data_IF_949805586699
#
_entry.id   IF_949805586699
#
_cell.length_a   1.000
_cell.length_b   1.000
_cell.length_c   1.000
_cell.angle_alpha   90.00
_cell.angle_beta   90.00
_cell.angle_gamma   90.00
#
_symmetry.space_group_name_H-M   'P 1'
#
loop_
_entity.id
_entity.type
_entity.pdbx_description
1 polymer ?
#
# COMPACT_ATOMS: atom_id res chain seq x y z
N UNK A 1 84.19 -0.35 12.73
CA UNK A 1 83.61 -0.17 11.10
C UNK A 1 82.30 -0.20 11.39
N UNK A 2 81.35 0.12 11.62
CA UNK A 2 80.08 0.32 12.13
C UNK A 2 79.32 0.62 10.95
N UNK A 3 78.23 -0.76 11.27
CA UNK A 3 77.03 -0.43 9.23
C UNK A 3 75.98 -0.58 10.74
N UNK A 4 75.56 1.18 9.33
CA UNK A 4 74.33 1.70 9.86
C UNK A 4 73.11 1.18 9.29
N UNK A 5 72.26 0.22 9.58
CA UNK A 5 71.34 -0.04 8.72
C UNK A 5 70.06 1.11 9.30
N UNK A 6 69.77 1.35 8.00
CA UNK A 6 68.73 2.39 8.04
C UNK A 6 67.20 1.69 7.73
N UNK A 7 66.69 1.44 8.85
CA UNK A 7 65.65 0.82 8.86
C UNK A 7 64.27 1.90 8.29
N UNK A 8 64.25 2.06 7.15
CA UNK A 8 62.96 2.55 6.53
C UNK A 8 61.69 2.20 6.95
N UNK A 9 60.98 2.54 7.47
CA UNK A 9 59.56 2.37 8.00
C UNK A 9 58.53 3.07 6.55
N UNK A 10 57.93 2.06 6.22
CA UNK A 10 57.14 2.30 5.28
C UNK A 10 55.81 2.68 6.19
N UNK A 11 55.11 4.30 5.58
CA UNK A 11 54.05 4.27 6.82
C UNK A 11 52.72 3.83 5.61
N UNK A 12 52.41 2.82 5.56
CA UNK A 12 51.24 2.63 4.64
C UNK A 12 49.86 2.84 5.43
N UNK A 13 49.63 4.21 4.68
CA UNK A 13 48.61 5.35 5.16
C UNK A 13 47.12 4.04 4.42
N UNK A 14 46.81 3.29 5.63
CA UNK A 14 45.52 2.64 5.17
C UNK A 14 44.59 4.27 4.90
N UNK A 15 44.14 4.42 4.10
CA UNK A 15 42.85 5.14 3.51
C UNK A 15 41.75 4.85 4.38
N UNK A 16 41.30 4.49 5.42
CA UNK A 16 40.12 3.62 5.24
C UNK A 16 38.69 4.63 4.49
N UNK A 17 38.80 4.76 3.50
CA UNK A 17 36.97 5.16 2.99
C UNK A 17 36.43 4.45 3.93
N UNK A 18 35.76 5.14 4.56
CA UNK A 18 33.93 5.34 4.77
C UNK A 18 33.68 5.06 3.80
N UNK A 19 33.35 3.89 3.31
CA UNK A 19 31.94 3.17 2.94
C UNK A 19 31.02 3.23 3.84
N UNK A 20 30.15 4.51 3.57
CA UNK A 20 29.03 4.57 4.42
C UNK A 20 28.19 3.40 3.84
N UNK A 21 27.92 2.19 4.27
CA UNK A 21 26.92 1.82 4.20
C UNK A 21 25.91 1.88 4.36
N UNK A 22 25.22 2.16 3.14
CA UNK A 22 23.58 2.72 2.96
C UNK A 22 22.90 1.75 3.77
N UNK A 23 22.70 2.12 5.03
CA UNK A 23 21.06 0.92 5.48
C UNK A 23 20.60 0.75 4.71
N UNK A 24 20.19 -0.68 4.29
CA UNK A 24 19.22 -0.97 3.20
C UNK A 24 17.97 -0.90 4.18
N UNK A 25 17.22 0.11 4.08
CA UNK A 25 16.10 0.01 4.89
C UNK A 25 15.18 -1.13 4.31
N UNK A 26 15.01 -2.10 5.42
CA UNK A 26 14.22 -3.38 5.16
C UNK A 26 12.95 -2.61 4.81
N UNK A 27 12.75 -3.16 3.43
CA UNK A 27 11.16 -2.77 3.19
C UNK A 27 10.24 -3.52 3.98
N UNK A 28 9.66 -2.99 4.65
CA UNK A 28 8.62 -3.45 4.88
C UNK A 28 7.43 -4.35 4.92
N UNK A 29 6.99 -5.50 5.47
CA UNK A 29 6.30 -6.68 4.46
C UNK A 29 4.92 -5.68 4.05
N UNK A 30 4.39 -4.82 4.76
CA UNK A 30 3.20 -3.80 4.57
C UNK A 30 3.32 -2.89 3.36
N UNK A 31 4.37 -2.29 3.40
CA UNK A 31 4.46 -1.45 2.01
C UNK A 31 4.85 -1.85 0.75
N UNK A 32 4.31 -1.65 -0.46
CA UNK A 32 4.59 -1.69 -1.94
C UNK A 32 3.01 -1.76 -2.60
N UNK A 33 3.01 -2.39 -3.69
CA UNK A 33 2.15 -2.55 -4.63
C UNK A 33 1.26 -3.91 -3.90
N UNK A 34 0.19 -3.76 -4.41
CA UNK A 34 -0.68 -4.84 -4.17
C UNK A 34 -2.05 -4.83 -5.07
N UNK A 35 -2.16 -6.13 -6.08
CA UNK A 35 -2.96 -5.91 -6.63
C UNK A 35 -4.56 -7.25 -6.58
N UNK A 36 -5.73 -6.66 -6.70
CA UNK A 36 -6.92 -7.68 -6.56
C UNK A 36 -6.86 -9.27 -7.19
N UNK A 37 -7.08 -10.09 -6.45
CA UNK A 37 -6.65 -11.65 -7.16
C UNK A 37 -7.95 -11.90 -8.04
N UNK A 38 -9.22 -11.51 -7.02
CA UNK A 38 -10.45 -11.41 -8.42
C UNK A 38 -10.43 -10.41 -8.94
N UNK A 39 -10.97 -10.58 -10.17
CA UNK A 39 -10.63 -9.48 -11.01
C UNK A 39 -12.62 -9.09 -11.66
N UNK A 40 -12.70 -8.38 -12.12
CA UNK A 40 -14.30 -8.16 -12.65
C UNK A 40 -13.76 -8.23 -14.08
N UNK A 41 -14.83 -7.76 -14.79
CA UNK A 41 -14.48 -7.79 -16.32
C UNK A 41 -15.62 -6.33 -16.95
N UNK A 42 -14.28 -5.46 -17.53
CA UNK A 42 -15.19 -3.94 -18.09
C UNK A 42 -15.88 -4.68 -19.60
N UNK A 43 -16.45 -3.16 -19.59
CA UNK A 43 -16.97 -3.41 -20.67
C UNK A 43 -16.31 -3.53 -22.64
N UNK A 44 -15.46 -3.93 -22.13
CA UNK A 44 -14.55 -3.97 -23.02
C UNK A 44 -14.29 -5.70 -23.21
N UNK A 45 -14.37 -6.63 -22.37
CA UNK A 45 -14.20 -7.54 -21.85
C UNK A 45 -12.78 -7.84 -21.64
N UNK A 46 -11.95 -6.70 -20.98
CA UNK A 46 -11.04 -6.51 -20.48
C UNK A 46 -10.24 -6.33 -18.99
N UNK A 47 -9.93 -7.05 -17.96
CA UNK A 47 -9.83 -7.52 -16.98
C UNK A 47 -10.12 -5.84 -16.16
N UNK A 48 -10.85 -5.32 -15.16
CA UNK A 48 -10.85 -4.36 -14.35
C UNK A 48 -10.29 -4.81 -13.08
N UNK A 49 -9.24 -4.19 -13.54
CA UNK A 49 -7.68 -3.62 -11.98
C UNK A 49 -7.77 -2.79 -11.30
N UNK A 50 -7.41 -3.71 -9.86
CA UNK A 50 -7.68 -3.05 -8.94
C UNK A 50 -6.28 -3.23 -8.36
N UNK A 51 -5.50 -2.09 -7.98
CA UNK A 51 -4.18 -1.83 -7.19
C UNK A 51 -4.11 -1.23 -5.76
N UNK A 52 -3.71 -1.17 -4.85
CA UNK A 52 -3.62 -0.63 -3.11
C UNK A 52 -1.80 -0.28 -3.49
N UNK A 53 -1.20 0.63 -3.33
CA UNK A 53 -0.46 1.14 -3.14
C UNK A 53 -0.39 1.43 -1.63
N UNK A 54 0.39 0.91 -0.49
CA UNK A 54 0.76 1.44 0.61
C UNK A 54 2.01 1.25 1.16
N UNK A 55 2.00 2.54 2.11
CA UNK A 55 3.53 2.95 2.87
C UNK A 55 3.17 2.62 4.54
N UNK A 56 4.05 1.79 4.77
CA UNK A 56 4.03 2.39 6.37
C UNK A 56 4.69 3.15 6.99
N UNK A 57 4.41 3.69 7.66
CA UNK A 57 5.32 4.95 8.91
C UNK A 57 5.12 4.69 9.73
N UNK A 58 6.08 5.95 10.46
CA UNK A 58 6.04 5.70 12.34
C UNK A 58 7.13 5.03 13.15
N UNK A 59 7.15 4.80 14.14
CA UNK A 59 8.31 4.56 14.67
C UNK A 59 7.55 3.25 15.76
N UNK A 60 8.24 2.32 16.17
CA UNK A 60 7.87 1.28 17.39
C UNK A 60 6.54 0.82 16.97
N UNK A 61 5.39 1.09 18.31
CA UNK A 61 4.15 0.85 18.35
C UNK A 61 3.30 1.57 17.58
N UNK A 62 3.65 2.69 17.33
CA UNK A 62 2.87 3.87 16.55
C UNK A 62 3.14 4.18 15.25
N UNK A 63 2.96 2.36 14.68
CA UNK A 63 3.17 2.63 13.66
C UNK A 63 1.45 2.77 13.04
N UNK A 64 1.89 3.40 11.51
CA UNK A 64 0.53 3.75 10.26
C UNK A 64 0.92 2.85 9.23
N UNK A 65 -0.48 2.93 8.26
CA UNK A 65 0.14 2.21 7.02
C UNK A 65 -1.16 3.25 6.29
N UNK A 66 -0.37 4.26 5.27
CA UNK A 66 -0.74 5.02 4.12
C UNK A 66 -1.35 3.74 3.10
N UNK A 67 -2.24 3.45 2.94
CA UNK A 67 -2.84 3.13 1.52
C UNK A 67 -3.46 3.93 0.89
N UNK A 68 -3.56 3.83 -0.99
CA UNK A 68 -4.11 4.38 -1.77
C UNK A 68 -4.65 3.15 -2.89
N UNK A 69 -5.74 3.54 -3.15
CA UNK A 69 -6.51 2.61 -3.65
C UNK A 69 -6.45 3.17 -5.13
N UNK A 70 -6.42 2.28 -5.92
CA UNK A 70 -6.79 2.54 -7.63
C UNK A 70 -7.50 1.74 -7.98
N UNK A 71 -8.54 1.91 -8.43
CA UNK A 71 -9.58 1.24 -8.73
C UNK A 71 -9.52 1.99 -10.52
N UNK A 72 -8.99 0.88 -11.35
CA UNK A 72 -9.60 1.28 -12.97
C UNK A 72 -10.32 1.00 -13.41
N UNK A 73 -11.31 2.12 -13.54
CA UNK A 73 -12.51 2.00 -14.56
C UNK A 73 -11.95 2.36 -16.12
N UNK A 74 -12.00 1.73 -16.77
CA UNK A 74 -11.99 1.67 -18.53
C UNK A 74 -13.64 1.72 -18.55
N UNK A 75 -13.19 2.86 -18.80
CA UNK A 75 -14.20 4.12 -19.06
C UNK A 75 -14.67 4.09 -20.60
N UNK A 76 -13.94 2.82 -21.39
CA UNK A 76 -14.28 2.21 -22.31
C UNK A 76 -15.32 2.70 -23.11
N UNK A 77 -15.89 2.15 -21.71
CA UNK A 77 -17.76 1.95 -22.43
C UNK A 77 -18.36 3.42 -22.54
N UNK A 78 -18.15 4.59 -22.58
CA UNK A 78 -18.54 5.28 -22.71
C UNK A 78 -17.27 6.61 -23.78
N UNK A 79 -16.10 6.52 -23.37
CA UNK A 79 -15.14 7.50 -23.51
C UNK A 79 -14.07 7.11 -24.12
N UNK A 80 -13.30 6.07 -24.08
CA UNK A 80 -12.04 6.04 -23.93
C UNK A 80 -10.96 6.36 -23.33
N UNK A 81 -11.24 6.60 -22.17
CA UNK A 81 -10.44 7.24 -21.73
C UNK A 81 -10.16 6.31 -20.36
N UNK A 82 -8.71 5.23 -20.51
CA UNK A 82 -8.13 4.71 -19.20
C UNK A 82 -7.61 5.86 -18.34
N UNK A 83 -8.31 5.37 -17.01
CA UNK A 83 -7.61 6.18 -15.94
C UNK A 83 -8.36 5.47 -14.55
N UNK A 84 -7.36 6.14 -13.03
CA UNK A 84 -7.49 5.44 -12.15
C UNK A 84 -8.73 6.75 -11.17
N UNK A 85 -9.67 5.80 -10.84
CA UNK A 85 -10.35 6.70 -9.32
C UNK A 85 -9.27 6.11 -7.82
N UNK A 86 -9.02 7.36 -7.54
CA UNK A 86 -8.09 6.61 -6.40
C UNK A 86 -9.41 7.27 -5.00
N UNK A 87 -8.67 6.46 -3.90
CA UNK A 87 -8.79 6.19 -2.61
C UNK A 87 -8.18 6.52 -1.53
N UNK A 88 -8.00 7.03 -0.57
CA UNK A 88 -6.89 7.07 0.29
C UNK A 88 -7.53 6.72 1.52
N UNK A 89 -6.68 5.77 2.56
CA UNK A 89 -7.26 5.60 3.84
C UNK A 89 -5.91 5.38 4.54
N UNK A 90 -6.02 5.55 5.77
CA UNK A 90 -4.56 5.45 6.70
C UNK A 90 -5.53 5.01 7.82
N UNK A 91 -4.05 3.78 8.14
CA UNK A 91 -4.84 2.24 8.84
C UNK A 91 -3.53 2.62 10.32
N UNK A 92 -4.12 2.04 11.61
CA UNK A 92 -3.39 2.10 12.58
C UNK A 92 -3.21 0.71 12.82
N UNK A 93 -1.91 0.19 12.92
CA UNK A 93 -1.39 -1.01 13.79
C UNK A 93 -2.08 -1.59 15.23
N UNK A 94 -3.03 -2.32 15.60
CA UNK A 94 -3.71 -2.70 16.21
C UNK A 94 -2.64 -4.06 17.04
N UNK A 95 -3.33 -4.31 18.23
CA UNK A 95 -2.34 -5.25 19.06
C UNK A 95 -2.12 -6.43 18.77
N UNK A 96 -2.54 -7.08 17.63
CA UNK A 96 -2.68 -8.59 16.87
C UNK A 96 -1.57 -7.89 15.87
N UNK A 97 -0.95 -7.20 15.60
CA UNK A 97 0.04 -6.82 14.42
C UNK A 97 -0.54 -6.59 13.01
N UNK A 98 -1.83 -6.56 12.93
CA UNK A 98 -2.51 -5.96 12.37
C UNK A 98 -3.23 -4.42 11.65
N UNK A 99 -3.52 -4.33 10.55
CA UNK A 99 -3.92 -2.71 10.29
C UNK A 99 -5.12 -2.31 10.14
N UNK A 100 -5.89 -2.04 11.05
CA UNK A 100 -7.21 -1.38 11.13
C UNK A 100 -7.63 0.10 10.59
N UNK A 101 -8.97 0.49 9.79
CA UNK A 101 -8.84 2.01 9.93
C UNK A 101 -10.78 1.98 9.61
N UNK A 102 -11.31 2.76 10.53
CA UNK A 102 -12.54 3.45 9.93
C UNK A 102 -12.59 4.60 9.48
N UNK A 103 -14.04 5.11 8.68
CA UNK A 103 -14.47 6.28 8.01
C UNK A 103 -15.72 6.05 8.19
N UNK A 104 -16.40 7.57 8.25
CA UNK A 104 -18.04 7.47 8.34
C UNK A 104 -18.02 8.88 6.92
N UNK A 105 -18.75 8.80 5.72
CA UNK A 105 -19.58 9.19 4.83
C UNK A 105 -20.68 9.42 4.55
N UNK A 106 -21.34 10.82 4.21
CA UNK A 106 -22.26 10.88 3.49
C UNK A 106 -22.60 10.26 1.81
N UNK A 107 -23.41 9.15 1.46
CA UNK A 107 -23.57 9.30 -0.10
C UNK A 107 -24.75 9.44 -0.29
N UNK A 108 -25.60 10.79 -0.83
CA UNK A 108 -26.36 10.93 -1.25
C UNK A 108 -27.59 11.43 0.50
N UNK A 109 -28.49 10.47 0.18
CA UNK A 109 -28.99 10.14 1.40
C UNK A 109 -29.31 9.84 2.46
N UNK A 110 -28.04 8.76 2.45
CA UNK A 110 -27.58 7.46 3.43
C UNK A 110 -25.81 8.36 3.91
N UNK A 111 -26.07 7.49 5.43
CA UNK A 111 -24.88 7.60 6.10
C UNK A 111 -24.07 6.23 5.79
N UNK A 112 -22.63 6.45 5.48
CA UNK A 112 -22.19 5.13 5.67
C UNK A 112 -20.65 5.01 6.46
N UNK A 113 -21.37 4.07 7.11
CA UNK A 113 -19.79 3.75 7.93
C UNK A 113 -18.82 2.93 7.90
N UNK A 114 -18.06 2.96 8.04
CA UNK A 114 -17.15 1.83 6.94
C UNK A 114 -15.70 1.15 7.74
N UNK A 115 -15.71 -0.03 7.99
CA UNK A 115 -13.97 -0.07 8.47
C UNK A 115 -13.33 -1.03 7.48
N UNK A 116 -12.38 -1.13 7.75
CA UNK A 116 -11.44 -2.13 6.91
C UNK A 116 -10.18 -2.30 7.94
N UNK A 117 -10.49 -3.91 7.52
CA UNK A 117 -9.35 -4.64 8.45
C UNK A 117 -8.41 -5.27 7.69
N UNK A 118 -6.96 -4.91 7.63
CA UNK A 118 -6.13 -5.68 6.67
C UNK A 118 -5.28 -6.50 7.57
N UNK A 119 -4.91 -7.84 6.94
CA UNK A 119 -4.31 -9.15 7.66
C UNK A 119 -3.22 -9.84 6.81
N UNK A 120 -2.55 -10.13 6.96
CA UNK A 120 -1.41 -10.83 6.74
C UNK A 120 -2.26 -11.78 6.05
N UNK A 121 -1.53 -12.57 4.50
CA UNK A 121 -2.27 -13.70 3.82
C UNK A 121 -1.45 -13.94 3.39
N UNK A 122 -1.15 -15.92 3.44
CA UNK A 122 0.19 -16.20 2.51
C UNK A 122 1.56 -15.57 2.29
N UNK A 123 1.93 -15.95 1.71
CA UNK A 123 3.87 -15.48 2.06
C UNK A 123 3.62 -14.02 1.75
N UNK A 124 3.22 -13.33 1.11
CA UNK A 124 3.21 -11.69 0.62
C UNK A 124 1.44 -10.98 0.28
N UNK A 125 0.50 -11.91 0.47
CA UNK A 125 -0.18 -11.00 0.64
C UNK A 125 -1.02 -10.41 1.53
N UNK A 126 -2.20 -9.85 1.47
CA UNK A 126 -3.42 -9.00 2.20
C UNK A 126 -4.57 -10.14 2.07
N UNK A 127 -5.35 -10.14 3.32
CA UNK A 127 -6.83 -10.16 3.14
C UNK A 127 -7.13 -8.92 3.76
N UNK A 128 -8.48 -8.64 3.24
CA UNK A 128 -8.75 -7.35 3.21
C UNK A 128 -10.46 -7.38 3.67
N UNK A 129 -10.83 -7.56 4.79
CA UNK A 129 -12.13 -7.76 5.55
C UNK A 129 -12.34 -6.39 5.35
N UNK A 130 -13.77 -5.92 4.67
CA UNK A 130 -14.91 -4.66 4.76
C UNK A 130 -16.17 -5.14 5.59
N UNK A 131 -16.38 -4.53 6.38
CA UNK A 131 -17.60 -4.22 6.84
C UNK A 131 -17.92 -2.97 7.12
N UNK A 132 -18.86 -2.63 5.93
CA UNK A 132 -20.31 -1.21 5.63
C UNK A 132 -21.21 -1.47 6.08
N UNK A 133 -21.85 -0.38 7.11
CA UNK A 133 -23.06 0.16 7.21
C UNK A 133 -23.89 1.32 6.69
N UNK A 134 -25.09 1.15 6.61
CA UNK A 134 -25.93 1.92 6.11
C UNK A 134 -26.97 1.99 6.24
N UNK A 135 -26.95 3.26 6.76
CA UNK A 135 -28.34 4.55 7.23
C UNK A 135 -29.24 5.41 6.56
N UNK A 136 -30.45 5.08 6.12
CA UNK A 136 -30.73 6.11 5.58
C UNK A 136 -31.31 7.46 6.29
N UNK A 137 -32.12 7.60 5.81
CA UNK A 137 -33.11 9.50 6.45
C UNK A 137 -34.33 8.61 7.50
N UNK A 138 -34.85 7.81 6.68
CA UNK A 138 -35.75 6.77 7.55
C UNK A 138 -35.33 6.33 8.65
N UNK A 139 -34.21 6.29 8.93
CA UNK A 139 -33.34 5.00 10.42
C UNK A 139 -33.00 3.95 9.94
N UNK A 140 -33.69 3.51 8.57
CA UNK A 140 -32.98 2.04 7.78
C UNK A 140 -31.66 1.61 8.22
N UNK A 141 -31.71 0.55 8.39
CA UNK A 141 -30.09 0.14 8.41
C UNK A 141 -29.60 -1.29 8.23
N UNK A 142 -28.68 -1.00 7.36
CA UNK A 142 -28.14 -2.53 6.44
C UNK A 142 -26.85 -2.36 6.54
N UNK A 143 -26.30 -3.62 7.19
CA UNK A 143 -24.41 -4.08 7.08
C UNK A 143 -24.40 -5.16 6.36
N UNK A 144 -23.16 -4.61 5.20
CA UNK A 144 -22.96 -5.87 4.58
C UNK A 144 -21.07 -6.68 5.07
N UNK A 145 -21.06 -7.20 4.82
CA UNK A 145 -19.79 -7.98 4.97
C UNK A 145 -18.79 -8.31 4.05
N UNK A 146 -17.90 -7.99 3.19
CA UNK A 146 -16.96 -9.14 2.44
C UNK A 146 -15.44 -8.82 2.74
N UNK A 147 -15.32 -10.35 2.10
CA UNK A 147 -13.48 -10.28 2.03
C UNK A 147 -12.96 -10.56 0.58
N UNK A 148 -11.86 -9.51 0.53
CA UNK A 148 -10.99 -9.33 -0.60
C UNK A 148 -9.72 -10.02 -0.56
N UNK A 149 -8.93 -10.53 -1.55
CA UNK A 149 -7.62 -10.94 -1.37
C UNK A 149 -6.73 -10.30 -1.98
N UNK A 150 -5.50 -9.71 -1.88
CA UNK A 150 -4.92 -8.99 -2.74
C UNK A 150 -3.29 -9.66 -2.39
N UNK A 151 -2.44 -9.66 -4.00
CA UNK A 151 -1.30 -10.15 -4.20
C UNK A 151 -0.31 -9.13 -4.10
N UNK A 152 0.74 -9.36 -3.60
CA UNK A 152 1.78 -8.36 -3.74
C UNK A 152 2.42 -8.26 -4.69
N UNK A 153 2.86 -7.52 -5.76
CA UNK A 153 3.17 -7.06 -7.02
C UNK A 153 4.53 -6.97 -6.29
N UNK A 154 5.48 -7.73 -8.04
CA UNK A 154 7.16 -7.15 -7.59
C UNK A 154 7.34 -6.10 -7.93
N UNK A 155 6.76 -5.12 -9.13
CA UNK A 155 6.69 -3.81 -10.06
C UNK A 155 6.08 -3.10 -9.40
N UNK A 156 6.31 -1.95 -9.66
CA UNK A 156 5.21 -0.45 -9.49
C UNK A 156 4.01 -0.57 -10.47
N UNK A 157 2.79 -0.35 -9.89
CA UNK A 157 1.72 -0.11 -10.53
C UNK A 157 1.67 0.56 -11.90
N UNK A 158 0.56 0.34 -12.76
CA UNK A 158 1.20 0.87 -14.29
C UNK A 158 1.02 2.48 -14.45
N UNK A 159 1.39 3.65 -14.59
CA UNK A 159 1.29 4.74 -14.42
C UNK A 159 -0.10 5.40 -16.33
N UNK A 160 -0.89 5.32 -15.15
CA UNK A 160 -2.70 5.71 -15.65
C UNK A 160 -2.60 7.41 -15.52
N UNK A 161 -3.50 8.07 -15.93
CA UNK A 161 -3.97 9.64 -15.69
C UNK A 161 -5.09 9.15 -14.05
N UNK A 162 -5.49 9.92 -13.41
CA UNK A 162 -6.44 10.43 -12.40
C UNK A 162 -7.82 10.46 -13.63
N UNK A 163 -8.74 9.79 -12.77
CA UNK A 163 -9.96 10.34 -13.69
C UNK A 163 -10.21 11.96 -13.11
N UNK A 164 -10.79 12.74 -14.21
CA UNK A 164 -11.37 14.25 -14.03
C UNK A 164 -12.81 13.83 -13.64
N UNK A 165 -12.70 14.49 -12.12
CA UNK A 165 -14.13 14.51 -10.93
C UNK A 165 -13.96 13.16 -10.16
N UNK A 166 -12.90 13.02 -9.85
CA UNK A 166 -12.48 11.76 -8.47
C UNK A 166 -12.07 13.03 -7.45
#
# INVERSE_FOLDING_TARGET
MKKYILLLSLFVLFSCEDEKEEEKKEVSFWSGTYKLSAQSWDCNGDEDVQYIVAEETGEGVLLELNAKLYDFLGDACEQGQECYYTDEMSFKKNAQGNYFASRSYADDNITVDESVLLVPWGISGLEVTIVESRTDQSGYFETYQWKEYWNKEPEEMPSYPTCPNS
#
